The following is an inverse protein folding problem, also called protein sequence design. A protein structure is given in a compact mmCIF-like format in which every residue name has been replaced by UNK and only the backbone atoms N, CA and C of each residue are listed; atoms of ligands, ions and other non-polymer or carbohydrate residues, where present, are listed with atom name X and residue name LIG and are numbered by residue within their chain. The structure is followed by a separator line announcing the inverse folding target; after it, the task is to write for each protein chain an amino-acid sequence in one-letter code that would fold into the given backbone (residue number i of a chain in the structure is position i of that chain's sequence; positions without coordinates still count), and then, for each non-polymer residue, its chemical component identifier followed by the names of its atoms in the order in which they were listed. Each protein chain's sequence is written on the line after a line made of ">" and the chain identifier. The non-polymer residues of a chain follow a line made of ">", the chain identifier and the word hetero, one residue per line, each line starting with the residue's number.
data_IF_657811831008
#
_entry.id   IF_657811831008
#
_cell.length_a   1.000
_cell.length_b   1.000
_cell.length_c   1.000
_cell.angle_alpha   90.00
_cell.angle_beta   90.00
_cell.angle_gamma   90.00
#
_symmetry.space_group_name_H-M   'P 1'
#
loop_
_entity.id
_entity.type
_entity.pdbx_description
1 polymer ?
#
# COMPACT_ATOMS: atom_id res chain seq x y z
N UNK A 1 -1.74 7.68 -14.06
CA UNK A 1 -1.47 6.48 -13.06
C UNK A 1 -0.14 7.18 -11.83
N UNK A 2 0.46 7.23 -12.89
CA UNK A 2 1.80 7.65 -11.82
C UNK A 2 1.19 9.05 -10.80
N UNK A 3 0.62 10.06 -11.76
CA UNK A 3 0.41 11.28 -10.61
C UNK A 3 -0.73 10.50 -9.28
N UNK A 4 -1.59 9.70 -9.39
CA UNK A 4 -2.70 9.48 -8.72
C UNK A 4 -2.00 8.76 -7.47
N UNK A 5 -1.03 7.81 -7.81
CA UNK A 5 -0.57 6.75 -6.43
C UNK A 5 0.46 7.74 -5.48
N UNK A 6 0.98 8.98 -6.16
CA UNK A 6 1.64 9.63 -4.82
C UNK A 6 0.96 10.12 -4.18
N UNK A 7 -0.32 10.81 -4.38
CA UNK A 7 -1.07 11.36 -3.44
C UNK A 7 -1.07 10.14 -2.21
N UNK A 8 -2.03 9.03 -2.07
CA UNK A 8 -1.99 7.82 -1.03
C UNK A 8 -0.37 7.70 -0.37
N UNK A 9 0.26 7.23 -1.22
CA UNK A 9 1.51 7.02 -0.85
C UNK A 9 2.15 8.16 -0.04
N UNK A 10 1.94 9.27 -0.41
CA UNK A 10 2.88 10.74 0.47
C UNK A 10 2.00 10.53 1.48
N UNK A 11 0.44 10.87 1.73
CA UNK A 11 0.10 10.78 2.92
C UNK A 11 0.34 9.50 4.00
N UNK A 12 0.29 8.21 3.50
CA UNK A 12 0.66 7.38 4.60
C UNK A 12 2.28 7.77 4.83
N UNK A 13 3.17 7.80 4.06
CA UNK A 13 4.56 8.36 4.33
C UNK A 13 4.39 9.45 5.84
N UNK A 14 3.82 10.62 5.74
CA UNK A 14 3.56 11.63 6.05
C UNK A 14 2.84 10.87 7.84
N UNK A 15 2.08 10.43 7.89
CA UNK A 15 1.10 9.89 8.68
C UNK A 15 2.35 8.61 9.43
N UNK A 16 3.10 8.36 8.50
CA UNK A 16 4.53 7.16 9.55
C UNK A 16 5.00 7.82 10.31
N UNK A 17 5.98 9.13 9.90
CA UNK A 17 6.75 10.02 10.04
C UNK A 17 5.91 10.90 11.80
N UNK A 18 5.17 11.44 11.01
CA UNK A 18 4.60 12.11 11.90
C UNK A 18 3.53 11.53 13.13
N UNK A 19 3.32 10.01 13.03
CA UNK A 19 3.16 9.14 13.91
C UNK A 19 3.80 8.70 15.17
N UNK A 20 5.01 8.65 14.71
CA UNK A 20 5.90 8.92 16.66
C UNK A 20 5.50 9.33 17.30
N UNK A 21 4.94 8.45 18.22
CA UNK A 21 5.16 8.97 19.74
C UNK A 21 6.24 10.22 20.33
N UNK A 22 5.72 11.60 20.75
CA UNK A 22 6.34 12.34 21.38
C UNK A 22 7.69 11.74 22.12
N UNK A 23 6.93 10.91 23.08
CA UNK A 23 8.07 10.36 23.91
C UNK A 23 9.29 9.80 23.63
N UNK A 24 9.20 8.72 22.19
CA UNK A 24 10.36 8.40 22.01
C UNK A 24 11.21 9.61 21.07
N UNK A 25 10.82 10.68 20.98
CA UNK A 25 11.44 12.32 20.62
C UNK A 25 12.09 12.75 21.29
N UNK A 26 11.38 12.65 22.97
CA UNK A 26 12.05 13.65 24.17
C UNK A 26 13.08 12.88 24.30
N UNK A 27 12.83 11.47 24.33
CA UNK A 27 14.02 10.34 24.93
C UNK A 27 14.94 10.38 24.25
N UNK A 28 15.09 10.62 22.47
CA UNK A 28 15.99 10.36 21.98
C UNK A 28 16.79 11.85 22.31
N UNK A 29 16.18 13.30 22.34
CA UNK A 29 16.44 14.28 22.66
C UNK A 29 17.57 14.43 23.70
N UNK A 30 17.25 13.60 24.75
CA UNK A 30 17.50 13.42 26.49
C UNK A 30 18.99 12.16 26.60
N UNK A 31 18.89 11.33 25.31
CA UNK A 31 20.12 10.68 24.86
C UNK A 31 21.53 11.45 24.31
N UNK A 32 20.77 12.90 23.94
CA UNK A 32 21.93 13.54 22.72
C UNK A 32 21.78 13.61 21.26
N UNK A 33 20.77 12.71 21.09
CA UNK A 33 21.09 12.19 19.39
C UNK A 33 20.77 13.86 18.59
N UNK A 34 21.38 14.02 17.65
CA UNK A 34 20.98 15.06 16.90
C UNK A 34 19.67 14.73 15.89
N UNK A 35 19.17 15.51 14.69
CA UNK A 35 18.17 15.07 14.00
C UNK A 35 18.32 14.17 13.10
N UNK A 36 19.07 14.32 12.43
CA UNK A 36 19.78 13.34 11.55
C UNK A 36 19.77 11.60 12.22
N UNK A 37 20.46 11.71 13.22
CA UNK A 37 20.33 10.19 14.28
C UNK A 37 19.50 9.67 14.61
N UNK A 38 18.52 10.76 14.98
CA UNK A 38 16.79 10.43 14.90
C UNK A 38 15.69 10.02 14.01
N UNK A 39 16.16 10.75 13.04
CA UNK A 39 15.40 10.45 11.88
C UNK A 39 15.66 9.07 11.48
N UNK A 40 17.14 8.94 11.24
CA UNK A 40 17.29 7.45 10.63
C UNK A 40 17.55 5.92 11.80
N UNK A 41 17.76 6.56 13.20
CA UNK A 41 17.23 5.52 13.91
C UNK A 41 15.98 5.20 14.64
N UNK A 42 15.14 6.09 14.52
CA UNK A 42 13.88 5.86 15.50
C UNK A 42 12.56 6.26 14.51
N UNK A 43 12.54 7.73 13.85
CA UNK A 43 11.93 7.82 12.85
C UNK A 43 11.29 6.47 11.52
N UNK A 44 12.38 6.60 10.91
CA UNK A 44 12.79 5.82 9.35
C UNK A 44 11.98 3.88 9.91
N UNK A 45 12.25 3.61 11.01
CA UNK A 45 12.64 2.12 11.25
C UNK A 45 10.80 2.16 11.45
N UNK A 46 10.42 2.94 12.35
CA UNK A 46 9.42 3.13 12.70
C UNK A 46 7.87 3.32 11.54
N UNK A 47 8.24 4.37 10.79
CA UNK A 47 7.96 4.70 9.17
C UNK A 47 7.46 3.58 8.80
N UNK A 48 8.70 3.01 8.19
CA UNK A 48 8.91 1.67 7.79
C UNK A 48 7.59 0.79 7.33
N UNK A 49 6.69 -0.11 8.52
CA UNK A 49 5.57 -0.18 8.32
C UNK A 49 4.34 0.06 7.87
N UNK A 50 4.41 1.88 8.11
CA UNK A 50 3.29 2.58 7.41
C UNK A 50 3.37 2.76 5.94
N UNK A 51 4.66 3.32 5.64
CA UNK A 51 5.01 3.25 4.20
C UNK A 51 4.78 2.08 3.65
N UNK A 52 5.18 0.48 4.04
CA UNK A 52 4.72 -0.38 3.27
C UNK A 52 3.69 -0.55 3.37
N UNK A 53 2.60 -0.06 4.37
CA UNK A 53 0.82 0.01 4.32
C UNK A 53 0.56 0.78 2.86
N UNK A 54 1.24 2.18 3.12
CA UNK A 54 1.00 2.84 1.94
C UNK A 54 1.39 2.28 0.11
N UNK A 55 2.55 1.53 0.07
CA UNK A 55 2.77 1.13 -0.93
C UNK A 55 1.64 -0.34 -1.13
N UNK A 56 1.76 -0.92 -0.20
CA UNK A 56 0.70 -1.92 -0.42
C UNK A 56 -1.04 -1.09 -1.09
N UNK A 57 -1.79 -0.23 -0.41
CA UNK A 57 -2.26 -0.02 -0.60
C UNK A 57 -2.29 0.79 -2.40
N UNK A 58 -1.62 1.30 -2.36
CA UNK A 58 -1.33 1.90 -3.98
C UNK A 58 -1.34 0.80 -5.06
N UNK A 59 -0.19 -0.20 -4.89
CA UNK A 59 -0.19 -1.33 -5.23
C UNK A 59 -1.65 -1.71 -5.66
N UNK A 60 -2.43 -2.09 -4.87
CA UNK A 60 -4.02 -2.70 -5.04
C UNK A 60 -4.85 -1.48 -5.84
N UNK A 61 -4.54 -0.09 -5.40
CA UNK A 61 -5.98 1.33 -6.38
C UNK A 61 -5.25 0.81 -7.70
N UNK A 62 -3.83 1.07 -7.86
CA UNK A 62 -3.32 0.96 -9.46
C UNK A 62 -3.48 -0.47 -9.91
N UNK A 63 -3.87 -1.09 -9.78
CA UNK A 63 -4.42 -2.41 -10.32
C UNK A 63 -6.17 -2.29 -10.51
N UNK A 64 -6.66 -1.96 -9.87
CA UNK A 64 -8.14 -1.66 -9.59
C UNK A 64 -8.52 -0.69 -10.66
N UNK A 65 -7.47 0.79 -10.75
CA UNK A 65 -7.57 1.41 -11.64
C UNK A 65 -7.55 1.13 -12.92
N UNK A 66 -6.52 0.18 -13.40
CA UNK A 66 -6.42 -0.10 -14.80
C UNK A 66 -6.85 -0.89 -15.26
N UNK A 67 -7.97 -1.91 -14.27
CA UNK A 67 -9.46 -2.52 -14.75
C UNK A 67 -10.41 -1.94 -15.40
N UNK A 68 -10.58 -0.65 -14.64
CA UNK A 68 -11.38 0.24 -15.40
C UNK A 68 -11.13 0.67 -16.14
N UNK A 69 -9.75 1.49 -16.63
CA UNK A 69 -8.94 2.41 -17.60
C UNK A 69 -9.42 1.42 -19.22
N UNK A 70 -9.83 0.34 -18.96
CA UNK A 70 -10.31 -0.72 -20.10
C UNK A 70 -11.32 1.12 -21.08
N UNK A 71 -12.09 1.34 -20.35
CA UNK A 71 -13.79 1.93 -20.64
C UNK A 71 -13.01 3.18 -21.53
N UNK A 72 -11.97 3.82 -21.30
CA UNK A 72 -11.09 4.89 -22.11
C UNK A 72 -10.62 4.72 -23.07
N UNK A 73 -10.41 3.09 -23.91
CA UNK A 73 -9.64 2.75 -25.03
C UNK A 73 -8.26 2.44 -24.84
N UNK A 74 -7.79 2.71 -23.31
CA UNK A 74 -6.42 2.59 -22.61
C UNK A 74 -6.34 1.15 -22.59
N UNK A 75 -7.08 0.35 -23.05
CA UNK A 75 -6.77 -1.40 -23.16
C UNK A 75 -6.41 -2.09 -21.78
N UNK A 76 -6.48 -3.11 -21.69
CA UNK A 76 -5.38 -4.48 -20.41
C UNK A 76 -6.46 -4.56 -19.59
N UNK A 77 -5.97 -5.41 -18.45
CA UNK A 77 -6.90 -6.15 -17.52
C UNK A 77 -8.06 -5.99 -17.38
N UNK A 78 -8.79 -5.08 -17.82
CA UNK A 78 -10.50 -5.15 -17.76
C UNK A 78 -11.18 -5.27 -19.27
N UNK A 79 -10.59 -5.71 -19.98
CA UNK A 79 -10.99 -5.88 -21.49
C UNK A 79 -11.68 -7.14 -21.32
N UNK A 80 -11.66 -8.14 -21.10
CA UNK A 80 -12.31 -8.96 -20.58
C UNK A 80 -13.85 -8.83 -20.23
N UNK A 81 -13.32 -7.95 -19.00
CA UNK A 81 -15.05 -7.98 -18.10
C UNK A 81 -15.76 -6.79 -18.79
N UNK A 82 -15.13 -6.09 -19.76
CA UNK A 82 -15.79 -5.21 -20.28
C UNK A 82 -16.10 -5.67 -21.71
N UNK A 83 -15.93 -5.99 -22.63
CA UNK A 83 -16.60 -7.57 -23.55
C UNK A 83 -17.60 -7.87 -22.51
N UNK A 84 -17.89 -8.83 -21.65
CA UNK A 84 -18.75 -9.55 -21.00
C UNK A 84 -19.82 -8.69 -20.30
N UNK A 85 -19.56 -7.50 -19.93
CA UNK A 85 -20.67 -6.47 -19.66
C UNK A 85 -21.58 -6.33 -21.14
N UNK A 86 -21.05 -5.88 -22.09
CA UNK A 86 -21.26 -5.47 -23.44
C UNK A 86 -21.90 -6.41 -24.16
N UNK A 87 -21.69 -7.56 -23.73
CA UNK A 87 -22.71 -9.09 -24.62
C UNK A 87 -23.81 -9.07 -22.86
N UNK A 88 -23.37 -8.71 -22.20
CA UNK A 88 -24.99 -8.98 -20.76
C UNK A 88 -24.47 -10.69 -20.36
N UNK A 89 -23.06 -10.95 -20.98
CA UNK A 89 -22.81 -12.54 -20.40
C UNK A 89 -21.92 -12.57 -18.93
N UNK A 90 -22.67 -12.60 -18.33
CA UNK A 90 -22.27 -13.13 -16.65
C UNK A 90 -21.01 -14.02 -16.90
N UNK A 91 -20.83 -15.31 -17.60
CA UNK A 91 -19.40 -16.21 -17.46
C UNK A 91 -18.46 -15.49 -18.22
N UNK A 92 -18.96 -14.31 -19.09
CA UNK A 92 -17.57 -13.74 -19.59
C UNK A 92 -16.98 -12.46 -18.78
N UNK A 93 -17.70 -12.24 -17.95
CA UNK A 93 -17.32 -11.35 -16.65
C UNK A 93 -16.61 -12.19 -15.69
N UNK A 94 -17.03 -13.55 -15.40
CA UNK A 94 -16.70 -13.72 -14.39
C UNK A 94 -14.76 -14.67 -14.72
N UNK A 95 -14.90 -15.11 -16.24
CA UNK A 95 -13.72 -15.17 -16.56
C UNK A 95 -12.60 -14.23 -16.60
N UNK A 96 -13.11 -12.98 -16.45
CA UNK A 96 -11.97 -11.91 -16.34
C UNK A 96 -11.78 -11.04 -15.01
N UNK A 97 -13.39 -11.48 -14.40
CA UNK A 97 -12.98 -11.00 -12.55
C UNK A 97 -12.32 -12.38 -11.72
N UNK A 98 -12.58 -13.15 -12.23
CA UNK A 98 -11.92 -14.00 -11.21
C UNK A 98 -10.25 -13.99 -11.27
N UNK A 99 -9.26 -14.02 -12.72
CA UNK A 99 -8.32 -13.94 -12.62
C UNK A 99 -7.43 -12.16 -12.30
N UNK A 100 -8.35 -11.65 -12.40
CA UNK A 100 -7.60 -10.33 -11.73
C UNK A 100 -8.14 -9.75 -10.11
N UNK A 101 -8.85 -10.45 -9.98
CA UNK A 101 -9.46 -10.38 -8.39
C UNK A 101 -8.08 -11.27 -7.54
N UNK A 102 -7.89 -12.35 -8.46
CA UNK A 102 -6.29 -13.49 -8.07
C UNK A 102 -5.42 -13.01 -7.74
N UNK A 103 -5.17 -11.99 -9.00
CA UNK A 103 -3.79 -11.01 -9.02
C UNK A 103 -3.82 -10.15 -8.15
N UNK A 104 -4.90 -9.56 -8.11
CA UNK A 104 -5.24 -8.14 -6.79
C UNK A 104 -4.54 -8.59 -5.46
N UNK A 105 -5.83 -10.26 -5.17
CA UNK A 105 -5.33 -10.53 -3.79
C UNK A 105 -3.72 -10.91 -3.75
N UNK A 106 -3.16 -11.66 -4.67
CA UNK A 106 -1.71 -12.08 -5.01
C UNK A 106 -0.58 -11.16 -4.63
N UNK A 107 -0.58 -10.37 -5.42
CA UNK A 107 0.06 -8.72 -5.21
C UNK A 107 0.08 -8.65 -3.54
N UNK A 108 -1.16 -8.16 -3.61
CA UNK A 108 -2.02 -7.56 -1.99
C UNK A 108 -0.88 -8.04 -0.57
N UNK A 109 -0.99 -9.86 -0.77
CA UNK A 109 -0.31 -11.04 0.01
C UNK A 109 0.91 -10.94 -0.06
N UNK A 110 1.63 -10.72 -0.97
CA UNK A 110 3.12 -10.96 -1.09
C UNK A 110 3.81 -9.90 -0.66
N UNK A 111 2.78 -7.93 -1.09
CA UNK A 111 2.98 -6.84 0.08
C UNK A 111 3.19 -7.17 1.24
N UNK A 112 2.34 -7.54 1.71
CA UNK A 112 1.68 -8.03 3.43
C UNK A 112 2.62 -8.66 4.27
N UNK A 113 3.37 -10.15 3.23
CA UNK A 113 4.26 -10.53 3.57
C UNK A 113 5.43 -9.98 3.54
N UNK A 114 5.75 -9.55 2.63
CA UNK A 114 7.46 -8.32 2.52
C UNK A 114 7.32 -7.57 3.71
N UNK A 115 6.07 -6.47 4.17
CA UNK A 115 6.06 -5.99 4.94
C UNK A 115 6.09 -6.50 6.36
N UNK A 116 5.85 -7.72 6.68
CA UNK A 116 5.55 -8.75 7.78
C UNK A 116 6.98 -8.79 7.89
N UNK A 117 7.92 -9.29 6.69
CA UNK A 117 8.83 -9.45 7.12
C UNK A 117 10.44 -8.26 7.52
N UNK A 118 9.87 -7.17 6.80
CA UNK A 118 10.50 -5.96 7.26
C UNK A 118 10.44 -5.09 8.42
N UNK A 119 8.98 -5.45 8.59
CA UNK A 119 8.70 -4.61 10.35
C UNK A 119 9.15 -5.55 10.96
N UNK A 120 10.03 -4.81 12.59
CA UNK A 120 11.13 -5.39 13.54
C UNK A 120 9.38 -5.54 14.48
N UNK A 121 10.11 -7.24 15.18
CA UNK A 121 8.81 -7.86 16.31
C UNK A 121 8.25 -6.69 17.51
N UNK A 122 9.06 -5.76 17.63
CA UNK A 122 8.85 -4.53 18.69
C UNK A 122 7.25 -4.20 18.47
N UNK A 123 7.32 -3.65 17.00
CA UNK A 123 5.58 -3.13 16.91
C UNK A 123 4.22 -4.02 16.08
N UNK A 124 4.50 -5.24 16.64
CA UNK A 124 3.33 -6.37 16.52
C UNK A 124 2.89 -6.45 17.94
N UNK A 125 2.85 -6.09 18.95
CA UNK A 125 1.92 -5.70 20.02
C UNK A 125 1.00 -4.45 20.15
N UNK A 126 1.22 -3.62 19.42
CA UNK A 126 0.30 -2.50 19.84
C UNK A 126 -1.09 -2.80 19.01
N UNK A 127 -1.26 -3.50 17.94
CA UNK A 127 -2.43 -4.05 16.48
C UNK A 127 -3.47 -4.73 18.07
N UNK A 128 -3.14 -4.94 19.35
CA UNK A 128 -4.18 -5.93 19.76
C UNK A 128 -4.65 -5.34 20.81
N UNK A 129 -4.86 -4.03 20.71
CA UNK A 129 -5.78 -3.63 22.07
C UNK A 129 -6.68 -2.99 21.14
#
# INVERSE_FOLDING_TARGET
>A
LTLYAVLPMLQNTYVGINGVHPSLIEAGTGMGMTKWQMMKMIQLPIARSVIMAGVRLVAVQTISLTTIATYIAAGGLGDIITRGIAMINTVTIMEGAIPVSLLVISVNFILLLLNRALTPKGLRHLNKL
#
